data_IF_223588305267
#
_entry.id   IF_223588305267
#
_cell.length_a   1.000
_cell.length_b   1.000
_cell.length_c   1.000
_cell.angle_alpha   90.00
_cell.angle_beta   90.00
_cell.angle_gamma   90.00
#
_symmetry.space_group_name_H-M   'P 1'
#
loop_
_entity.id
_entity.type
_entity.pdbx_description
1 polymer ?
#
# COMPACT_ATOMS: atom_id res chain seq x y z
N UNK A 1 -3.52 -12.75 -8.71
CA UNK A 1 -3.39 -11.13 -7.88
C UNK A 1 -3.00 -11.13 -6.73
N UNK A 2 -1.23 -10.45 -6.71
CA UNK A 2 -0.87 -10.19 -5.71
C UNK A 2 -1.10 -9.06 -5.00
N UNK A 3 -1.87 -8.82 -3.83
CA UNK A 3 -1.75 -7.94 -2.97
C UNK A 3 -0.80 -7.03 -2.39
N UNK A 4 -0.69 -5.62 -2.65
CA UNK A 4 0.76 -4.97 -2.47
C UNK A 4 0.21 -3.55 -1.72
N UNK A 5 1.10 -3.09 -0.49
CA UNK A 5 1.07 -2.51 0.10
C UNK A 5 2.44 -1.31 0.27
N UNK A 6 1.86 0.33 -0.02
CA UNK A 6 3.57 0.30 -0.12
C UNK A 6 3.85 1.41 1.18
N UNK A 7 5.19 1.05 1.55
CA UNK A 7 5.49 2.09 2.96
C UNK A 7 6.50 3.06 2.58
N UNK A 8 6.58 4.27 2.84
CA UNK A 8 7.27 5.54 2.86
C UNK A 8 6.43 6.45 1.80
N UNK A 9 5.09 5.70 1.31
CA UNK A 9 3.93 7.08 0.59
C UNK A 9 4.41 8.38 0.51
N UNK A 10 5.03 8.49 -0.83
CA UNK A 10 4.99 10.60 -0.81
C UNK A 10 6.39 10.33 -0.48
N UNK A 11 7.26 9.44 -0.53
CA UNK A 11 8.85 9.58 -1.12
C UNK A 11 9.70 9.71 -2.59
N UNK A 12 10.82 9.69 -2.39
CA UNK A 12 10.84 10.30 -3.75
C UNK A 12 11.09 9.11 -4.81
N UNK A 13 10.93 7.71 -4.27
CA UNK A 13 10.50 6.84 -4.67
C UNK A 13 9.32 6.12 -4.36
N UNK A 14 8.43 6.69 -3.94
CA UNK A 14 6.96 6.00 -3.47
C UNK A 14 6.14 6.07 -4.74
N UNK A 15 6.28 7.35 -5.87
CA UNK A 15 5.69 7.64 -6.80
C UNK A 15 5.80 6.58 -7.93
N UNK A 16 7.15 6.34 -8.77
CA UNK A 16 7.47 5.01 -9.28
C UNK A 16 6.85 3.98 -8.88
N UNK A 17 7.85 3.77 -7.71
CA UNK A 17 6.79 2.16 -7.32
C UNK A 17 5.55 2.22 -7.15
N UNK A 18 4.67 2.88 -6.87
CA UNK A 18 2.82 3.06 -6.99
C UNK A 18 2.38 2.73 -8.62
N UNK A 19 3.27 3.70 -9.46
CA UNK A 19 2.78 3.45 -11.08
C UNK A 19 3.31 1.88 -11.41
N UNK A 20 4.25 1.33 -10.91
CA UNK A 20 4.55 0.11 -11.33
C UNK A 20 3.78 -1.06 -10.66
N UNK A 21 3.20 -0.60 -9.73
CA UNK A 21 2.09 -1.66 -8.93
C UNK A 21 0.92 -1.65 -9.80
N UNK A 22 0.61 -0.24 -10.14
CA UNK A 22 -0.15 -0.19 -10.57
C UNK A 22 -0.98 -0.60 -12.50
N UNK A 23 0.42 -0.55 -12.80
CA UNK A 23 0.67 -0.65 -14.27
C UNK A 23 0.76 -2.27 -14.48
N UNK A 24 0.62 -3.02 -13.80
CA UNK A 24 0.82 -4.36 -13.62
C UNK A 24 -0.03 -5.57 -14.07
N UNK A 25 -0.36 -6.22 -14.19
CA UNK A 25 -1.76 -6.85 -14.31
C UNK A 25 -1.49 -8.06 -13.30
N UNK A 26 -0.75 -8.82 -13.05
CA UNK A 26 -0.53 -9.06 -11.72
C UNK A 26 -0.63 -8.79 -10.61
N UNK A 27 -0.70 -7.50 -10.13
CA UNK A 27 -0.45 -6.62 -8.72
C UNK A 27 -1.72 -5.92 -8.92
N UNK A 28 -2.14 -5.91 -7.01
CA UNK A 28 -2.97 -4.98 -6.85
C UNK A 28 -2.79 -3.86 -5.86
N UNK A 29 -2.62 -2.80 -5.55
CA UNK A 29 -2.30 -1.57 -4.80
C UNK A 29 -3.10 -1.50 -3.86
N UNK A 30 -3.23 -2.07 -2.53
CA UNK A 30 -4.25 -2.39 -1.87
C UNK A 30 -4.31 -1.39 -0.35
N UNK A 31 -3.31 -0.94 -0.35
CA UNK A 31 -2.68 -0.06 0.49
C UNK A 31 -1.05 1.06 0.93
N UNK A 32 -1.34 2.03 1.55
CA UNK A 32 -0.39 2.96 1.49
C UNK A 32 0.58 3.55 2.98
N UNK A 33 1.65 3.45 3.09
CA UNK A 33 1.53 3.85 4.94
C UNK A 33 3.17 4.71 4.83
N UNK A 34 2.31 5.94 5.32
CA UNK A 34 3.25 6.71 6.31
C UNK A 34 3.13 7.76 7.20
N UNK A 35 3.34 7.69 8.57
CA UNK A 35 3.64 8.55 9.36
C UNK A 35 3.17 9.95 9.03
N UNK A 36 4.04 10.29 8.14
CA UNK A 36 4.17 11.83 8.21
C UNK A 36 3.19 12.53 7.27
N UNK A 37 2.46 11.18 6.59
CA UNK A 37 1.48 11.71 5.67
C UNK A 37 0.09 11.07 5.56
N UNK A 38 -0.11 10.56 7.33
CA UNK A 38 -1.30 9.93 7.49
C UNK A 38 -2.54 10.82 7.16
N UNK A 39 -3.72 10.42 6.57
CA UNK A 39 -4.76 11.14 6.22
C UNK A 39 -4.36 12.07 4.63
N UNK A 40 -3.55 12.02 3.52
CA UNK A 40 -3.07 12.08 2.42
C UNK A 40 -3.80 11.49 1.66
N UNK A 41 -4.54 12.18 0.34
CA UNK A 41 -5.22 10.88 -0.73
C UNK A 41 -3.57 10.64 -2.01
N UNK A 42 -4.00 9.56 -2.37
CA UNK A 42 -2.32 9.64 -3.37
C UNK A 42 -2.86 8.00 -4.22
N UNK A 43 -2.82 7.86 -5.05
CA UNK A 43 -3.19 6.97 -6.18
C UNK A 43 -4.52 6.32 -5.91
N UNK A 44 -5.77 7.24 -5.81
CA UNK A 44 -6.90 6.83 -5.32
C UNK A 44 -7.14 6.41 -3.71
N UNK A 45 -5.85 5.88 -3.18
CA UNK A 45 -5.56 5.88 -1.51
C UNK A 45 -5.75 6.88 -0.84
N UNK A 46 -6.09 6.34 0.91
CA UNK A 46 -5.69 7.44 1.80
C UNK A 46 -4.73 6.83 2.44
N UNK A 47 -3.89 7.78 2.67
CA UNK A 47 -2.45 7.21 3.38
C UNK A 47 -2.46 6.80 4.52
N UNK A 48 -2.08 5.71 5.29
CA UNK A 48 -2.46 5.43 6.28
C UNK A 48 -0.75 5.67 7.64
N UNK A 49 -1.66 5.85 9.03
CA UNK A 49 -0.81 6.22 9.88
C UNK A 49 0.08 5.39 10.52
N UNK A 50 -0.46 4.01 10.42
CA UNK A 50 0.03 2.94 11.07
C UNK A 50 -0.25 1.38 10.08
N UNK A 51 0.78 0.70 10.11
CA UNK A 51 0.96 0.03 9.20
C UNK A 51 -0.25 -1.35 9.77
N UNK A 52 -1.37 -1.22 10.53
CA UNK A 52 -2.12 -1.97 11.26
C UNK A 52 -3.16 -1.66 10.54
N UNK A 53 -3.29 0.02 10.42
CA UNK A 53 -4.83 0.28 9.26
C UNK A 53 -4.62 -0.42 7.76
N UNK A 54 -3.34 -1.29 7.17
CA UNK A 54 -3.37 -1.80 6.21
C UNK A 54 -3.94 -3.23 6.45
N UNK A 55 -5.27 -3.07 5.21
CA UNK A 55 -5.78 -4.53 4.92
C UNK A 55 -4.99 -5.88 5.23
N UNK A 56 -4.86 -7.22 6.07
CA UNK A 56 -3.97 -8.02 6.45
C UNK A 56 -4.14 -8.68 5.11
N UNK A 57 -2.57 -8.87 4.23
CA UNK A 57 -3.02 -9.89 2.86
C UNK A 57 -3.14 -11.17 3.33
N UNK A 58 -4.92 -11.41 3.27
CA UNK A 58 -4.86 -12.77 3.59
C UNK A 58 -4.41 -13.96 2.68
N UNK A 59 -2.89 -14.66 3.42
CA UNK A 59 -2.44 -15.82 2.27
C UNK A 59 -3.17 -16.76 3.10
N UNK A 60 -4.18 -17.85 2.21
CA UNK A 60 -4.61 -18.69 2.97
C UNK A 60 -4.82 -19.07 4.14
N UNK A 61 -5.95 -18.25 4.94
CA UNK A 61 -6.42 -19.13 6.23
C UNK A 61 -5.54 -18.97 7.41
N UNK A 62 -4.17 -18.31 7.24
CA UNK A 62 -3.93 -17.53 8.46
C UNK A 62 -3.20 -16.55 8.32
N UNK A 63 -3.71 -15.88 9.25
CA UNK A 63 -3.40 -14.36 9.93
C UNK A 63 -1.44 -14.92 10.59
N UNK A 64 -1.00 -13.87 9.79
CA UNK A 64 0.56 -14.01 10.47
C UNK A 64 0.33 -12.89 11.74
N UNK A 65 0.92 -13.61 13.04
CA UNK A 65 1.20 -13.44 13.98
C UNK A 65 1.80 -11.53 14.23
#
# INVERSE_FOLDING_TARGET
MIRVAVSGAGGKLATPIIEAVTAADDLELVGLYNPNRAGQAMAGLVVSGSRDEIPPTSWGGTSLP
#
